data_IF_430037741649
#
_entry.id   IF_430037741649
#
_cell.length_a   1.000
_cell.length_b   1.000
_cell.length_c   1.000
_cell.angle_alpha   90.00
_cell.angle_beta   90.00
_cell.angle_gamma   90.00
#
_symmetry.space_group_name_H-M   'P 1'
#
loop_
_entity.id
_entity.type
_entity.pdbx_description
1 polymer ?
#
# COMPACT_ATOMS: atom_id res chain seq x y z
N UNK A 1 16.75 18.39 -39.46
CA UNK A 1 16.42 19.44 -38.64
C UNK A 1 15.24 18.88 -38.21
N UNK A 2 14.51 18.77 -37.01
CA UNK A 2 13.62 18.07 -36.13
C UNK A 2 12.96 16.58 -36.74
N UNK A 3 12.98 15.67 -35.35
CA UNK A 3 13.36 15.17 -33.70
C UNK A 3 12.82 14.39 -33.94
N UNK A 4 14.04 13.29 -33.36
CA UNK A 4 14.33 12.33 -32.87
C UNK A 4 13.33 11.91 -31.82
N UNK A 5 12.46 12.84 -31.41
CA UNK A 5 11.08 13.37 -30.02
C UNK A 5 10.49 12.14 -30.43
N UNK A 6 9.41 11.77 -31.31
CA UNK A 6 8.46 11.13 -31.07
C UNK A 6 8.55 9.13 -30.97
N UNK A 7 9.95 8.92 -30.69
CA UNK A 7 10.28 7.79 -30.63
C UNK A 7 10.46 7.70 -28.33
N UNK A 8 10.68 8.76 -28.09
CA UNK A 8 10.95 8.47 -26.40
C UNK A 8 9.75 8.53 -25.59
N UNK A 9 8.75 8.81 -25.92
CA UNK A 9 7.40 8.48 -25.27
C UNK A 9 6.55 7.17 -25.09
N UNK A 10 7.40 6.15 -26.13
CA UNK A 10 6.60 4.85 -25.66
C UNK A 10 7.79 3.66 -24.86
N UNK A 11 9.00 4.42 -24.64
CA UNK A 11 9.70 3.58 -23.86
C UNK A 11 10.24 3.87 -22.75
N UNK A 12 9.07 5.09 -22.09
CA UNK A 12 9.32 5.40 -20.58
C UNK A 12 7.67 4.98 -20.22
N UNK A 13 7.74 3.49 -20.41
CA UNK A 13 6.71 3.32 -19.70
C UNK A 13 6.64 1.59 -18.60
N UNK A 14 7.73 1.78 -18.19
CA UNK A 14 8.20 0.46 -17.77
C UNK A 14 9.78 0.16 -16.65
N UNK A 15 9.61 1.25 -16.07
CA UNK A 15 10.61 1.45 -15.02
C UNK A 15 10.93 2.11 -13.76
N UNK A 16 9.46 2.89 -13.70
CA UNK A 16 9.20 3.34 -12.07
C UNK A 16 8.09 2.87 -11.81
N UNK A 17 8.13 2.34 -10.41
CA UNK A 17 6.85 1.51 -9.66
C UNK A 17 6.44 2.80 -9.17
N UNK A 18 6.11 3.54 -9.56
CA UNK A 18 4.84 4.97 -9.16
C UNK A 18 3.86 3.72 -8.38
N UNK A 19 3.83 3.93 -7.13
CA UNK A 19 2.71 4.14 -5.90
C UNK A 19 1.38 4.69 -6.48
N UNK A 20 0.31 3.73 -6.46
CA UNK A 20 -1.00 4.60 -6.77
C UNK A 20 -0.87 5.82 -5.94
N UNK A 21 -1.66 6.75 -5.99
CA UNK A 21 -2.23 7.66 -5.01
C UNK A 21 -3.19 7.04 -4.25
N UNK A 22 -4.07 7.88 -3.45
CA UNK A 22 -4.94 7.71 -2.46
C UNK A 22 -6.43 7.57 -3.52
N UNK A 23 -7.38 6.46 -3.28
CA UNK A 23 -8.83 6.73 -3.71
C UNK A 23 -8.98 8.20 -3.23
N UNK A 24 -9.62 9.22 -4.65
CA UNK A 24 -9.95 10.32 -4.14
C UNK A 24 -11.73 10.25 -4.59
N UNK A 25 -12.43 11.09 -3.84
CA UNK A 25 -13.95 11.21 -3.72
C UNK A 25 -14.11 10.83 -5.04
N UNK A 26 -13.55 11.32 -6.44
CA UNK A 26 -14.37 11.18 -7.38
C UNK A 26 -13.43 10.21 -8.16
N UNK A 27 -12.76 9.46 -7.44
CA UNK A 27 -11.86 8.54 -8.65
C UNK A 27 -12.47 7.03 -9.34
N UNK A 28 -13.95 7.08 -9.74
CA UNK A 28 -14.81 5.88 -9.97
C UNK A 28 -14.82 4.70 -9.39
N UNK A 29 -14.73 5.07 -7.94
CA UNK A 29 -14.84 4.01 -6.66
C UNK A 29 -16.28 3.90 -6.61
N UNK A 30 -17.13 2.56 -6.25
CA UNK A 30 -18.27 2.80 -5.55
C UNK A 30 -18.08 3.39 -4.21
N UNK A 31 -19.02 4.54 -3.89
CA UNK A 31 -18.94 4.99 -2.25
C UNK A 31 -20.36 4.94 -2.31
N UNK A 32 -20.80 4.07 -0.78
CA UNK A 32 -22.21 4.01 -0.05
C UNK A 32 -22.10 4.59 1.06
N UNK A 33 -23.22 5.63 1.12
CA UNK A 33 -23.09 6.14 2.90
C UNK A 33 -23.09 5.08 3.68
N UNK A 34 -22.66 5.05 5.07
CA UNK A 34 -22.08 4.39 5.87
C UNK A 34 -21.07 4.83 7.07
N UNK A 35 -20.62 3.91 7.83
CA UNK A 35 -20.07 4.35 9.40
C UNK A 35 -18.70 4.51 8.72
N UNK A 36 -17.44 4.64 8.64
CA UNK A 36 -15.64 5.20 8.37
C UNK A 36 -15.17 4.20 9.88
N UNK A 37 -14.59 3.02 9.44
CA UNK A 37 -14.28 1.74 10.40
C UNK A 37 -13.01 2.28 10.97
N UNK A 38 -11.97 3.49 10.19
CA UNK A 38 -11.23 4.09 10.60
C UNK A 38 -11.00 4.72 11.48
N UNK A 39 -10.02 5.55 12.22
CA UNK A 39 -10.00 6.21 13.45
C UNK A 39 -10.79 7.47 13.63
N UNK A 40 -11.85 7.97 12.49
CA UNK A 40 -12.43 9.09 12.67
C UNK A 40 -14.02 8.64 13.18
N UNK A 41 -14.17 7.16 12.94
CA UNK A 41 -15.59 6.97 13.82
C UNK A 41 -17.03 7.53 13.15
N UNK A 42 -16.85 8.54 12.42
CA UNK A 42 -17.70 9.19 11.32
C UNK A 42 -18.42 8.50 10.63
N UNK A 43 -19.72 8.99 11.23
CA UNK A 43 -21.16 7.75 10.89
C UNK A 43 -21.60 8.35 9.71
N UNK A 44 -22.46 7.98 8.84
CA UNK A 44 -23.38 8.62 7.54
C UNK A 44 -22.55 9.22 6.50
N UNK A 45 -21.37 9.22 6.30
CA UNK A 45 -19.94 9.54 5.44
C UNK A 45 -20.28 8.88 4.52
N UNK A 46 -20.01 9.13 3.08
CA UNK A 46 -19.55 8.40 1.91
C UNK A 46 -18.50 7.30 2.04
N UNK A 47 -18.26 6.37 2.16
CA UNK A 47 -17.49 5.38 2.52
C UNK A 47 -16.90 4.34 1.67
N UNK A 48 -15.90 3.89 1.12
CA UNK A 48 -15.54 3.39 0.48
C UNK A 48 -14.64 1.71 1.14
N UNK A 49 -15.02 0.33 0.14
CA UNK A 49 -14.63 -0.69 0.60
C UNK A 49 -13.00 -0.94 0.15
N UNK A 50 -12.60 -0.92 1.59
CA UNK A 50 -10.88 -1.39 1.34
C UNK A 50 -10.28 -2.72 1.48
N UNK A 51 -11.41 -3.55 1.50
CA UNK A 51 -11.15 -5.69 1.87
C UNK A 51 -11.77 -5.67 2.92
N UNK A 52 -11.20 -7.52 2.87
CA UNK A 52 -11.54 -8.09 3.47
C UNK A 52 -11.09 -7.71 5.26
N UNK A 53 -11.66 -8.20 6.48
CA UNK A 53 -10.64 -7.84 7.97
C UNK A 53 -11.56 -8.65 8.86
N UNK A 54 -10.80 -9.82 9.29
CA UNK A 54 -10.84 -10.73 10.10
C UNK A 54 -10.85 -10.19 11.75
N UNK A 55 -11.96 -10.23 12.37
CA UNK A 55 -11.82 -9.93 13.80
C UNK A 55 -11.51 -10.91 14.61
N UNK A 56 -11.08 -11.38 15.95
CA UNK A 56 -11.48 -12.05 17.28
C UNK A 56 -12.89 -12.98 16.83
N UNK A 57 -12.05 -14.24 17.16
CA UNK A 57 -13.14 -15.09 16.63
C UNK A 57 -13.69 -15.63 15.43
N UNK A 58 -12.85 -15.09 14.80
CA UNK A 58 -12.89 -15.28 12.86
C UNK A 58 -14.27 -14.77 12.24
N UNK A 59 -14.42 -13.80 12.79
CA UNK A 59 -15.27 -12.78 11.84
C UNK A 59 -14.73 -11.93 10.97
N UNK A 60 -15.42 -12.61 9.79
CA UNK A 60 -15.09 -12.14 8.47
C UNK A 60 -15.90 -10.64 8.35
N UNK A 61 -15.54 -9.33 8.03
CA UNK A 61 -16.48 -8.53 7.70
C UNK A 61 -15.92 -7.24 6.62
N UNK A 62 -15.99 -6.61 6.03
CA UNK A 62 -15.64 -5.67 5.09
C UNK A 62 -15.27 -4.00 5.83
N UNK A 63 -13.87 -3.97 5.63
CA UNK A 63 -13.65 -2.70 6.08
C UNK A 63 -13.81 -1.56 5.26
N UNK A 64 -14.50 -0.70 5.79
CA UNK A 64 -15.00 0.38 5.10
C UNK A 64 -14.22 1.82 5.86
N UNK A 65 -14.46 3.05 4.81
CA UNK A 65 -13.51 3.70 5.19
C UNK A 65 -14.16 5.13 4.26
N UNK A 66 -14.03 6.35 5.37
CA UNK A 66 -14.35 7.80 4.40
C UNK A 66 -12.68 8.23 3.47
N UNK A 67 -12.61 8.69 2.79
CA UNK A 67 -11.71 9.74 1.76
C UNK A 67 -10.64 9.98 2.43
N UNK A 68 -11.02 10.71 3.49
CA UNK A 68 -9.52 11.46 4.22
C UNK A 68 -8.85 10.31 5.45
N UNK A 69 -9.53 9.14 5.94
CA UNK A 69 -9.09 8.33 6.28
C UNK A 69 -8.28 7.56 5.55
N UNK A 70 -8.21 7.58 4.06
CA UNK A 70 -8.10 6.50 3.16
C UNK A 70 -6.70 7.22 2.75
N UNK A 71 -6.73 8.58 2.42
CA UNK A 71 -5.54 9.27 2.26
C UNK A 71 -4.39 9.12 3.53
N UNK A 72 -4.89 9.07 4.76
CA UNK A 72 -4.25 8.87 5.97
C UNK A 72 -3.24 7.64 6.04
N UNK A 73 -4.60 6.54 5.69
CA UNK A 73 -3.78 5.20 5.66
C UNK A 73 -3.05 4.79 4.49
N UNK A 74 -3.33 5.33 3.46
CA UNK A 74 -2.32 5.34 2.51
C UNK A 74 -1.14 5.74 2.55
N UNK A 75 -1.05 6.81 3.06
CA UNK A 75 0.60 7.38 2.91
C UNK A 75 1.28 7.06 4.08
N UNK A 76 0.34 6.44 5.15
CA UNK A 76 1.53 4.82 6.21
C UNK A 76 1.68 4.13 5.47
N UNK A 77 1.19 3.31 4.30
CA UNK A 77 1.06 1.93 3.97
C UNK A 77 2.35 2.20 2.93
N UNK A 78 2.31 3.42 2.04
CA UNK A 78 3.30 3.83 1.19
C UNK A 78 4.71 3.89 1.92
N UNK A 79 4.68 4.69 3.06
CA UNK A 79 6.32 4.83 3.97
C UNK A 79 6.47 3.55 4.65
N UNK A 80 5.59 2.86 4.79
CA UNK A 80 6.07 1.43 5.58
C UNK A 80 6.53 0.23 4.23
N UNK A 81 6.22 0.71 2.94
CA UNK A 81 6.61 -0.13 2.15
C UNK A 81 8.43 0.63 1.92
N UNK A 82 7.94 1.81 1.42
CA UNK A 82 9.66 2.43 1.27
C UNK A 82 10.26 2.33 2.05
N UNK A 83 10.33 2.05 3.46
CA UNK A 83 10.84 2.05 5.03
C UNK A 83 11.23 0.46 4.29
N UNK A 84 10.54 -0.77 4.20
CA UNK A 84 10.84 -2.05 3.81
C UNK A 84 11.81 -1.97 2.70
N UNK A 85 11.68 -1.15 1.65
CA UNK A 85 12.30 -1.39 0.61
C UNK A 85 14.62 -0.57 1.32
N UNK A 86 14.27 -0.22 1.60
CA UNK A 86 15.57 0.66 2.34
C UNK A 86 16.33 -0.61 2.95
N UNK A 87 15.27 -1.54 3.13
CA UNK A 87 15.96 -2.85 4.20
C UNK A 87 16.50 -3.96 3.00
N UNK A 88 16.95 -3.93 1.67
CA UNK A 88 17.65 -5.00 0.96
C UNK A 88 18.68 -5.85 1.02
N UNK A 89 19.78 -4.63 1.84
CA UNK A 89 21.10 -5.22 1.82
C UNK A 89 21.86 -5.87 3.05
N UNK A 90 20.48 -6.16 4.29
CA UNK A 90 21.28 -6.93 5.30
C UNK A 90 20.64 -8.46 5.51
N UNK A 91 20.94 -9.08 4.19
CA UNK A 91 20.64 -10.67 4.59
C UNK A 91 21.61 -10.93 5.52
N UNK A 92 21.35 -11.53 6.84
CA UNK A 92 22.57 -12.19 7.46
C UNK A 92 22.73 -13.20 6.47
N UNK A 93 23.94 -13.31 6.52
CA UNK A 93 24.42 -14.44 5.90
C UNK A 93 24.09 -15.94 6.67
N UNK A 94 23.38 -16.60 6.45
CA UNK A 94 23.66 -18.07 7.76
C UNK A 94 25.03 -18.46 8.11
N UNK A 95 25.64 -17.88 9.04
CA UNK A 95 26.81 -18.37 10.03
C UNK A 95 26.30 -19.96 10.32
N UNK A 96 27.37 -20.49 9.17
CA UNK A 96 27.37 -22.16 9.10
C UNK A 96 27.89 -22.00 10.41
N UNK A 97 27.61 -22.72 11.73
CA UNK A 97 27.70 -23.04 12.60
C UNK A 97 28.82 -23.86 12.31
N UNK A 98 30.34 -23.53 12.61
CA UNK A 98 31.57 -24.05 12.71
C UNK A 98 30.98 -24.73 13.84
N UNK A 99 30.71 -26.40 14.08
CA UNK A 99 30.83 -27.65 15.09
C UNK A 99 32.62 -27.34 15.05
N UNK A 100 32.92 -26.51 16.34
CA UNK A 100 34.70 -26.74 16.90
C UNK A 100 33.97 -28.26 17.70
N UNK A 101 34.76 -29.72 17.64
CA UNK A 101 35.49 -30.20 18.21
C UNK A 101 36.89 -30.56 18.35
N UNK A 102 37.30 -30.27 19.62
CA UNK A 102 38.52 -30.24 19.80
C UNK A 102 39.25 -31.86 20.12
N UNK A 103 40.11 -32.07 19.68
CA UNK A 103 41.24 -33.16 20.51
C UNK A 103 40.95 -34.42 20.60
#
# INVERSE_FOLDING_TARGET
MMLAAEAFSTLVGIGEAVLPGPPEEDDGNERVPGDCWLYCERESVPVLWLGPVTAAGGVLAGLLACAECIAVLHGKAVAATLGRDRSPLVRPGRARHARSRSA
#
